data_IF_583133681085
#
_entry.id   IF_583133681085
#
_cell.length_a   1.000
_cell.length_b   1.000
_cell.length_c   1.000
_cell.angle_alpha   90.00
_cell.angle_beta   90.00
_cell.angle_gamma   90.00
#
_symmetry.space_group_name_H-M   'P 1'
#
loop_
_entity.id
_entity.type
_entity.pdbx_description
1 polymer ?
#
# COMPACT_ATOMS: atom_id res chain seq x y z
N UNK A 1 11.88 -3.48 12.92
CA UNK A 1 11.41 -2.01 13.42
C UNK A 1 10.69 -1.11 11.96
N UNK A 2 9.42 -0.88 12.16
CA UNK A 2 8.94 -0.14 11.00
C UNK A 2 9.52 1.12 11.44
N UNK A 3 9.61 2.55 10.00
CA UNK A 3 9.42 3.60 9.99
C UNK A 3 8.03 4.48 10.21
N UNK A 4 7.99 5.21 10.80
CA UNK A 4 6.59 5.92 11.06
C UNK A 4 7.00 6.95 10.82
N UNK A 5 7.00 8.24 9.76
CA UNK A 5 7.03 9.40 9.17
C UNK A 5 5.51 10.30 9.81
N UNK A 6 6.15 11.22 10.05
CA UNK A 6 4.89 12.27 10.68
C UNK A 6 4.81 12.98 9.99
N UNK A 7 3.74 13.15 9.10
CA UNK A 7 3.49 14.10 7.94
C UNK A 7 2.73 15.51 8.57
N UNK A 8 2.92 16.62 7.69
CA UNK A 8 2.38 17.81 8.21
C UNK A 8 0.79 17.31 7.94
N UNK A 9 0.38 18.32 9.19
CA UNK A 9 -1.85 18.45 8.39
C UNK A 9 -1.91 18.93 7.31
N UNK A 10 -1.46 19.73 6.93
CA UNK A 10 -2.07 20.17 5.48
C UNK A 10 -1.56 19.04 4.02
N UNK A 11 -0.12 18.38 4.19
CA UNK A 11 0.14 17.46 3.58
C UNK A 11 -0.93 16.11 3.78
N UNK A 12 -1.48 15.73 4.68
CA UNK A 12 -2.03 14.58 4.87
C UNK A 12 -3.88 14.89 4.48
N UNK A 13 -3.77 16.12 4.84
CA UNK A 13 -4.96 16.67 3.88
C UNK A 13 -5.18 16.84 2.44
N UNK A 14 -4.01 17.10 1.69
CA UNK A 14 -4.06 16.87 0.59
C UNK A 14 -3.88 15.49 -0.05
N UNK A 15 -3.16 14.75 0.49
CA UNK A 15 -3.42 13.38 0.18
C UNK A 15 -4.95 12.83 0.02
N UNK A 16 -5.02 12.87 1.14
CA UNK A 16 -6.53 12.54 1.34
C UNK A 16 -6.99 12.73 0.15
N UNK A 17 -7.66 14.06 -0.36
CA UNK A 17 -8.27 13.90 -0.99
C UNK A 17 -8.16 13.70 -2.69
N UNK A 18 -6.77 13.37 -2.85
CA UNK A 18 -6.23 12.64 -3.94
C UNK A 18 -6.90 11.41 -3.78
N UNK A 19 -6.50 11.07 -2.66
CA UNK A 19 -6.63 9.46 -2.63
C UNK A 19 -8.29 9.27 -2.95
N UNK A 20 -9.48 9.90 -2.47
CA UNK A 20 -10.48 10.07 -2.73
C UNK A 20 -10.96 9.90 -3.96
N UNK A 21 -10.25 10.62 -4.84
CA UNK A 21 -10.41 10.72 -6.38
C UNK A 21 -9.64 9.50 -6.94
N UNK A 22 -8.74 9.21 -6.36
CA UNK A 22 -7.98 8.28 -7.18
C UNK A 22 -9.07 6.99 -7.05
N UNK A 23 -9.30 6.35 -5.79
CA UNK A 23 -9.93 5.18 -5.45
C UNK A 23 -11.39 5.33 -6.15
N UNK A 24 -12.05 6.53 -6.75
CA UNK A 24 -13.13 6.84 -7.47
C UNK A 24 -13.32 5.99 -8.72
N UNK A 25 -11.63 6.86 -9.22
CA UNK A 25 -11.18 6.40 -10.45
C UNK A 25 -10.82 4.89 -10.80
N UNK A 26 -9.84 4.74 -10.25
CA UNK A 26 -10.04 2.61 -9.45
C UNK A 26 -11.50 1.96 -9.91
N UNK A 27 -11.94 2.16 -9.01
CA UNK A 27 -13.78 1.71 -9.31
C UNK A 27 -14.16 1.94 -10.24
N UNK A 28 -13.97 2.90 -11.36
CA UNK A 28 -15.10 3.33 -12.54
C UNK A 28 -13.95 2.78 -13.48
N UNK A 29 -12.62 2.39 -13.59
CA UNK A 29 -11.99 1.71 -14.39
C UNK A 29 -12.01 -0.26 -13.64
N UNK A 30 -12.27 -0.45 -12.54
CA UNK A 30 -12.84 -1.83 -12.39
C UNK A 30 -11.44 -2.49 -12.28
N UNK A 31 -10.29 -1.75 -11.44
CA UNK A 31 -8.87 -2.13 -11.55
C UNK A 31 -8.45 -2.38 -10.26
N UNK A 32 -9.77 -2.57 -8.95
CA UNK A 32 -9.68 -3.08 -7.96
C UNK A 32 -10.54 -4.32 -7.58
N UNK A 33 -9.95 -5.42 -7.62
CA UNK A 33 -10.44 -6.90 -7.84
C UNK A 33 -11.55 -6.94 -6.53
N UNK A 34 -12.96 -7.27 -6.80
CA UNK A 34 -13.84 -7.13 -5.65
C UNK A 34 -13.36 -8.40 -4.95
N UNK A 35 -12.42 -9.35 -4.67
CA UNK A 35 -12.06 -10.03 -3.75
C UNK A 35 -11.17 -9.47 -2.82
N UNK A 36 -10.60 -8.22 -3.16
CA UNK A 36 -9.68 -7.72 -2.53
C UNK A 36 -10.27 -6.62 -1.23
N UNK A 37 -10.63 -7.26 0.20
CA UNK A 37 -10.87 -7.08 1.09
C UNK A 37 -10.30 -5.74 1.68
N UNK A 38 -8.66 -5.97 1.84
CA UNK A 38 -8.00 -4.66 2.44
C UNK A 38 -7.32 -3.34 1.81
N UNK A 39 -7.85 -2.28 2.29
CA UNK A 39 -7.59 -1.14 1.54
C UNK A 39 -8.79 -0.24 0.95
N UNK A 40 -9.98 -1.06 0.98
CA UNK A 40 -11.23 -0.68 0.49
C UNK A 40 -12.15 -0.28 1.32
N UNK A 41 -12.80 0.88 1.30
CA UNK A 41 -13.54 1.49 2.01
C UNK A 41 -14.90 0.69 2.43
N UNK A 42 -15.32 0.32 3.38
CA UNK A 42 -16.77 -0.66 3.50
C UNK A 42 -16.36 -2.23 3.48
N UNK A 43 -14.73 -2.34 3.45
CA UNK A 43 -14.53 -3.64 4.04
C UNK A 43 -13.80 -3.86 5.00
N UNK A 44 -14.49 -4.79 5.37
CA UNK A 44 -13.85 -5.25 7.31
C UNK A 44 -13.17 -6.76 6.94
N UNK A 45 -11.78 -6.62 7.93
CA UNK A 45 -10.79 -7.65 8.02
C UNK A 45 -11.59 -8.99 8.40
N UNK A 46 -13.22 -8.55 9.28
CA UNK A 46 -13.98 -9.80 9.39
C UNK A 46 -14.22 -10.53 8.35
N UNK A 47 -14.74 -9.77 6.65
CA UNK A 47 -14.86 -10.58 6.14
C UNK A 47 -14.01 -11.53 5.07
N UNK A 48 -12.52 -11.63 5.47
CA UNK A 48 -11.48 -12.55 4.98
C UNK A 48 -11.53 -13.98 5.92
N UNK A 49 -11.89 -13.53 7.08
CA UNK A 49 -12.04 -14.54 8.22
C UNK A 49 -13.50 -15.45 7.76
N UNK A 50 -14.57 -14.46 7.59
CA UNK A 50 -15.82 -15.25 7.46
C UNK A 50 -15.94 -16.19 6.25
N UNK A 51 -15.42 -15.41 4.84
CA UNK A 51 -14.93 -16.40 3.66
C UNK A 51 -14.53 -17.49 4.34
N UNK A 52 -13.49 -17.52 5.14
CA UNK A 52 -12.54 -18.77 5.44
C UNK A 52 -13.19 -19.87 6.13
N UNK A 53 -13.81 -18.81 7.43
CA UNK A 53 -14.97 -20.14 7.63
C UNK A 53 -15.99 -20.70 7.40
N UNK A 54 -16.69 -19.92 6.39
CA UNK A 54 -17.75 -20.69 5.26
C UNK A 54 -16.86 -21.44 4.43
N UNK A 55 -16.26 -21.46 4.31
CA UNK A 55 -15.15 -22.23 3.11
C UNK A 55 -14.87 -23.50 3.80
N UNK A 56 -14.68 -23.70 5.44
CA UNK A 56 -14.19 -25.04 6.15
C UNK A 56 -15.40 -25.31 6.64
N UNK A 57 -16.46 -24.58 6.72
CA UNK A 57 -17.90 -25.07 7.14
C UNK A 57 -18.43 -25.81 5.52
N UNK A 58 -18.34 -25.98 4.49
CA UNK A 58 -18.53 -26.37 3.48
C UNK A 58 -18.01 -27.41 3.00
N UNK A 59 -16.79 -27.50 3.21
CA UNK A 59 -15.51 -28.66 2.94
C UNK A 59 -16.10 -29.70 3.99
N UNK A 60 -16.54 -29.31 5.09
CA UNK A 60 -16.69 -30.03 6.06
C UNK A 60 -18.10 -30.72 5.83
N UNK A 61 -19.21 -29.96 5.18
CA UNK A 61 -20.08 -30.78 5.07
C UNK A 61 -20.63 -31.46 3.88
N UNK A 62 -19.45 -31.17 2.73
CA UNK A 62 -19.32 -32.02 2.25
C UNK A 62 -18.40 -33.20 1.74
N UNK A 63 -17.51 -33.11 3.09
CA UNK A 63 -16.44 -34.27 3.49
C UNK A 63 -15.30 -34.35 2.64
N UNK A 64 -14.92 -33.10 2.14
CA UNK A 64 -13.85 -33.05 1.30
C UNK A 64 -12.73 -32.13 1.88
N UNK A 65 -11.40 -32.69 1.63
CA UNK A 65 -10.26 -32.06 1.95
C UNK A 65 -10.24 -30.45 1.58
N UNK A 66 -9.91 -29.27 2.36
CA UNK A 66 -9.40 -28.04 1.80
C UNK A 66 -8.07 -27.63 2.26
N UNK A 67 -7.53 -27.45 0.89
CA UNK A 67 -6.03 -26.72 1.01
C UNK A 67 -6.03 -25.15 1.25
N UNK A 68 -5.22 -24.91 2.04
CA UNK A 68 -5.08 -22.88 2.33
C UNK A 68 -3.62 -22.95 1.87
N UNK A 69 -3.57 -22.07 1.45
CA UNK A 69 -2.34 -21.47 1.10
C UNK A 69 -2.02 -19.95 1.41
N UNK A 70 -1.28 -20.13 2.62
CA UNK A 70 -1.34 -18.36 3.12
C UNK A 70 0.45 -17.66 2.76
N UNK A 71 0.02 -16.59 1.56
CA UNK A 71 1.45 -15.99 1.20
C UNK A 71 1.27 -14.57 1.45
N UNK A 72 2.55 -14.48 2.30
CA UNK A 72 3.17 -13.58 2.43
C UNK A 72 4.11 -12.37 1.68
N UNK A 73 3.88 -11.36 1.69
CA UNK A 73 5.38 -10.70 1.01
C UNK A 73 5.90 -9.71 1.86
N UNK A 74 7.14 -10.35 2.08
CA UNK A 74 8.00 -9.57 2.78
C UNK A 74 8.64 -8.17 2.33
N UNK A 75 8.50 -7.42 3.07
CA UNK A 75 8.64 -5.45 2.58
C UNK A 75 7.80 -4.89 1.25
N UNK A 76 7.07 -5.20 1.06
CA UNK A 76 5.59 -4.64 0.00
C UNK A 76 6.03 -3.92 -0.40
N UNK A 77 5.91 -2.57 0.50
CA UNK A 77 6.00 -1.16 0.13
C UNK A 77 7.53 -0.89 0.13
N UNK A 78 8.94 -1.26 0.86
CA UNK A 78 10.39 -0.45 0.36
C UNK A 78 10.75 -1.27 -0.91
N UNK A 79 10.39 -2.77 -1.59
CA UNK A 79 10.73 -3.49 -2.79
C UNK A 79 10.09 -2.97 -3.80
N UNK A 80 8.78 -2.37 -4.06
CA UNK A 80 8.26 -2.25 -5.32
C UNK A 80 8.94 -0.76 -5.60
N UNK A 81 9.46 -1.31 -7.11
CA UNK A 81 10.28 -0.20 -7.81
C UNK A 81 9.33 0.44 -8.29
N UNK A 82 9.42 1.92 -7.66
CA UNK A 82 8.66 3.23 -8.39
C UNK A 82 8.20 3.37 -9.40
N UNK A 83 9.15 3.12 -10.22
CA UNK A 83 9.84 3.49 -11.75
C UNK A 83 8.61 2.66 -12.18
N UNK A 84 8.75 1.03 -12.04
CA UNK A 84 7.43 -0.13 -12.51
C UNK A 84 5.69 0.55 -12.21
N UNK A 85 6.22 0.64 -11.05
CA UNK A 85 4.56 1.50 -10.36
C UNK A 85 3.67 2.33 -10.81
N UNK A 86 4.85 3.58 -11.43
CA UNK A 86 4.69 4.52 -12.18
C UNK A 86 3.68 4.49 -13.67
N UNK A 87 4.88 3.67 -14.54
CA UNK A 87 4.61 3.21 -15.73
C UNK A 87 2.76 2.11 -15.95
N UNK A 88 3.16 1.19 -14.80
CA UNK A 88 1.68 0.62 -14.66
C UNK A 88 0.89 1.65 -14.75
N UNK A 89 0.43 2.46 -13.82
CA UNK A 89 -0.28 3.77 -12.89
C UNK A 89 -0.87 4.41 -14.68
N UNK A 90 0.34 4.95 -15.46
CA UNK A 90 0.26 5.54 -16.91
C UNK A 90 -0.05 5.00 -17.76
N UNK A 91 -0.09 3.14 -17.79
CA UNK A 91 -0.19 2.23 -19.07
C UNK A 91 -2.10 2.10 -18.50
N UNK A 92 -2.26 1.97 -17.38
CA UNK A 92 -3.86 2.21 -17.03
C UNK A 92 -4.49 3.60 -17.41
N UNK A 93 -4.15 4.72 -17.58
CA UNK A 93 -5.08 5.59 -18.07
C UNK A 93 -4.76 6.76 -16.92
N UNK A 94 -3.78 6.84 -15.90
CA UNK A 94 -4.10 7.62 -14.43
C UNK A 94 -3.39 8.76 -15.45
N UNK A 95 -3.27 9.49 -15.80
CA UNK A 95 -2.25 10.39 -16.55
C UNK A 95 -3.36 11.98 -15.70
N UNK A 96 -2.40 13.18 -16.35
CA UNK A 96 -2.64 14.44 -16.17
C UNK A 96 -2.27 15.18 -14.53
N UNK A 97 -2.29 16.27 -14.21
CA UNK A 97 -1.91 17.06 -12.99
C UNK A 97 -1.86 16.40 -11.45
N UNK A 98 -2.19 15.76 -11.18
CA UNK A 98 -2.89 14.95 -10.39
C UNK A 98 -1.58 13.97 -10.24
N UNK A 99 -1.41 12.94 -11.07
CA UNK A 99 -0.06 12.14 -11.52
C UNK A 99 0.75 12.94 -11.66
N UNK A 100 1.07 13.84 -11.92
CA UNK A 100 2.39 15.18 -11.94
C UNK A 100 2.62 15.61 -10.65
N UNK A 101 1.66 16.06 -10.00
CA UNK A 101 1.69 16.48 -8.26
C UNK A 101 2.09 14.97 -7.73
N UNK A 102 1.77 14.14 -7.93
CA UNK A 102 1.92 12.72 -6.93
C UNK A 102 3.32 12.11 -7.54
N UNK A 103 3.48 12.45 -8.54
CA UNK A 103 5.02 12.09 -8.58
C UNK A 103 5.84 12.76 -8.43
N UNK A 104 5.81 14.25 -8.53
CA UNK A 104 6.53 15.62 -7.45
C UNK A 104 6.64 15.39 -6.23
N UNK A 105 5.72 14.80 -5.52
CA UNK A 105 5.96 14.65 -3.88
C UNK A 105 6.54 13.68 -3.65
N UNK A 106 7.07 12.33 -4.72
CA UNK A 106 7.48 11.25 -4.06
C UNK A 106 8.75 11.39 -4.54
N UNK A 107 9.02 12.20 -5.87
CA UNK A 107 10.90 12.91 -5.58
C UNK A 107 11.36 13.83 -4.68
N UNK A 108 10.32 14.58 -4.08
CA UNK A 108 11.00 15.46 -3.17
C UNK A 108 10.86 15.07 -2.05
N UNK A 109 10.67 14.08 -1.62
CA UNK A 109 10.72 13.40 -0.46
C UNK A 109 11.69 13.35 0.25
N UNK A 110 12.24 14.23 0.98
CA UNK A 110 13.24 13.58 1.92
C UNK A 110 12.91 12.84 2.96
N UNK A 111 12.90 12.12 3.61
CA UNK A 111 13.07 11.83 5.28
C UNK A 111 14.37 11.47 6.03
N UNK A 112 14.07 12.36 6.94
CA UNK A 112 14.79 12.81 8.51
C UNK A 112 15.00 11.96 9.43
N UNK A 113 15.84 10.55 9.26
CA UNK A 113 15.39 9.92 10.44
C UNK A 113 16.22 10.57 11.58
N UNK A 114 15.27 10.51 12.58
CA UNK A 114 16.11 11.22 13.91
C UNK A 114 16.92 9.99 14.73
N UNK A 115 17.79 9.68 14.10
CA UNK A 115 18.47 8.29 15.32
C UNK A 115 18.64 8.87 17.03
N UNK A 116 18.40 7.98 18.09
CA UNK A 116 18.45 8.49 19.09
C UNK A 116 20.22 8.31 19.24
N UNK A 117 21.00 9.64 19.49
CA UNK A 117 22.03 10.24 19.77
C UNK A 117 22.40 8.95 21.20
N UNK A 118 23.00 7.54 20.98
CA UNK A 118 23.86 6.93 21.97
C UNK A 118 25.17 6.87 21.62
N UNK A 119 26.40 7.46 21.69
CA UNK A 119 27.49 7.29 21.77
C UNK A 119 28.50 6.37 21.07
N UNK A 120 29.42 7.45 20.18
CA UNK A 120 30.63 6.92 19.63
C UNK A 120 31.39 6.29 18.38
N UNK A 121 31.46 6.60 17.60
CA UNK A 121 33.04 6.70 17.32
C UNK A 121 33.67 6.73 16.04
N UNK A 122 33.89 8.20 15.27
CA UNK A 122 34.18 8.69 14.28
C UNK A 122 34.82 7.71 13.35
N UNK A 123 34.84 8.38 11.83
CA UNK A 123 36.26 9.30 10.77
C UNK A 123 36.10 8.33 9.49
N UNK A 124 36.00 9.46 8.97
CA UNK A 124 36.63 9.78 7.88
C UNK A 124 35.66 8.56 6.70
N UNK A 125 36.15 8.84 4.95
CA UNK A 125 36.44 10.14 4.47
C UNK A 125 36.04 10.00 3.16
N UNK A 126 35.93 11.29 3.01
CA UNK A 126 35.53 11.99 1.45
C UNK A 126 35.94 10.90 0.07
N UNK A 127 34.97 11.50 -0.67
CA UNK A 127 35.17 11.88 -2.08
C UNK A 127 34.04 11.51 -2.73
#
# INVERSE_FOLDING_TARGET
>A
YHAIDLESVMLKMMTCIIHKKLLHWADKLGVILPSQNGFQPGFHTNNNVLILCTMIEQACAEGKTLWIGFVDISNAFPSTDCTMFWLKLHKLGFTGKMFDWLWNLYQDMSYAVDEPMDSCRQKTQDL
#
